data_IF_949303186481
#
_entry.id   IF_949303186481
#
_cell.length_a   1.000
_cell.length_b   1.000
_cell.length_c   1.000
_cell.angle_alpha   90.00
_cell.angle_beta   90.00
_cell.angle_gamma   90.00
#
_symmetry.space_group_name_H-M   'P 1'
#
loop_
_entity.id
_entity.type
_entity.pdbx_description
1 polymer ?
#
# COMPACT_ATOMS: atom_id res chain seq x y z
N UNK A 1 -27.28 16.57 10.68
CA UNK A 1 -26.31 17.34 10.48
C UNK A 1 -25.27 17.34 10.01
N UNK A 2 -24.82 18.39 9.77
CA UNK A 2 -24.07 18.54 7.92
C UNK A 2 -22.98 17.81 7.58
N UNK A 3 -23.60 17.50 6.46
CA UNK A 3 -22.07 16.72 5.15
C UNK A 3 -22.19 17.76 4.70
N UNK A 4 -21.51 18.79 4.64
CA UNK A 4 -20.34 19.68 3.88
C UNK A 4 -18.81 19.30 3.84
N UNK A 5 -18.91 17.74 3.07
CA UNK A 5 -17.08 17.27 2.65
C UNK A 5 -17.11 18.41 1.58
N UNK A 6 -15.62 19.05 2.37
CA UNK A 6 -15.36 19.94 1.22
C UNK A 6 -14.65 19.31 -0.18
N UNK A 7 -15.42 19.57 -1.42
CA UNK A 7 -14.92 19.16 -2.43
C UNK A 7 -13.20 19.60 -3.10
N UNK A 8 -12.61 18.93 -2.26
CA UNK A 8 -11.21 18.85 -3.41
C UNK A 8 -10.94 17.80 -3.99
N UNK A 9 -10.78 17.83 -5.37
CA UNK A 9 -10.73 16.32 -6.35
C UNK A 9 -9.83 15.32 -5.56
N UNK A 10 -10.06 14.42 -4.89
CA UNK A 10 -9.02 13.46 -4.00
C UNK A 10 -10.09 12.23 -4.79
N UNK A 11 -9.47 11.83 -6.19
CA UNK A 11 -10.01 10.24 -6.46
C UNK A 11 -9.27 8.96 -5.12
N UNK A 12 -10.47 8.67 -4.43
CA UNK A 12 -9.40 7.56 -3.88
C UNK A 12 -8.70 6.51 -4.74
N UNK A 13 -8.82 6.38 -6.18
CA UNK A 13 -7.60 6.22 -6.88
C UNK A 13 -6.51 6.58 -6.63
N UNK A 14 -6.46 7.58 -6.66
CA UNK A 14 -4.90 8.73 -6.30
C UNK A 14 -4.51 8.00 -4.41
N UNK A 15 -4.86 7.99 -3.97
CA UNK A 15 -4.80 7.22 -2.62
C UNK A 15 -3.86 6.38 -2.85
N UNK A 16 -4.26 5.08 -3.53
CA UNK A 16 -3.52 3.87 -3.88
C UNK A 16 -2.32 3.83 -4.53
N UNK A 17 -2.31 5.06 -5.08
CA UNK A 17 -1.18 5.41 -6.39
C UNK A 17 -0.17 6.40 -5.56
N UNK A 18 -0.92 6.88 -4.91
CA UNK A 18 0.07 7.98 -3.95
C UNK A 18 0.88 7.22 -3.03
N UNK A 19 0.14 6.03 -2.54
CA UNK A 19 0.97 5.56 -1.10
C UNK A 19 1.97 4.80 -1.78
N UNK A 20 3.49 4.93 -1.46
CA UNK A 20 4.59 4.51 -2.08
C UNK A 20 5.44 3.80 -0.90
N UNK A 21 5.71 2.55 -1.14
CA UNK A 21 6.51 2.19 0.57
C UNK A 21 8.11 1.13 -0.48
N UNK A 22 9.40 1.69 -0.07
CA UNK A 22 10.59 1.45 0.00
C UNK A 22 10.70 0.09 -0.13
N UNK A 23 11.49 -1.09 -1.37
CA UNK A 23 12.04 -1.97 -1.41
C UNK A 23 12.08 -2.88 0.26
N UNK A 24 13.34 -1.64 0.69
CA UNK A 24 13.68 -2.08 2.15
C UNK A 24 12.43 -2.33 3.15
N UNK A 25 11.79 -1.36 3.16
CA UNK A 25 10.37 -1.30 4.02
C UNK A 25 9.27 -2.74 3.68
N UNK A 26 8.87 -2.81 2.59
CA UNK A 26 8.51 -4.10 1.86
C UNK A 26 9.12 -5.15 2.20
N UNK A 27 10.45 -5.34 2.34
CA UNK A 27 11.43 -6.85 2.40
C UNK A 27 11.14 -7.08 4.01
N UNK A 28 11.21 -6.11 4.58
CA UNK A 28 11.29 -6.09 6.29
C UNK A 28 9.86 -6.48 6.99
N UNK A 29 8.68 -5.95 6.14
CA UNK A 29 7.15 -6.39 6.30
C UNK A 29 6.88 -7.71 6.14
N UNK A 30 7.15 -8.19 4.79
CA UNK A 30 6.77 -9.37 3.52
C UNK A 30 7.43 -10.19 4.38
N UNK A 31 8.42 -10.28 4.50
CA UNK A 31 9.89 -11.25 4.68
C UNK A 31 10.55 -11.86 3.15
N UNK A 32 9.50 -11.10 2.38
CA UNK A 32 10.50 -11.46 0.80
C UNK A 32 11.84 -10.58 0.60
N UNK A 33 12.28 -11.12 0.12
CA UNK A 33 14.00 -10.72 0.04
C UNK A 33 14.46 -9.88 -0.81
N UNK A 34 14.93 -8.41 -1.00
CA UNK A 34 14.87 -7.32 -2.04
C UNK A 34 15.10 -8.16 -3.28
N UNK A 35 15.73 -9.12 -3.10
CA UNK A 35 16.74 -9.98 -4.73
C UNK A 35 15.35 -10.54 -5.18
N UNK A 36 14.39 -11.15 -4.08
CA UNK A 36 13.51 -11.70 -5.01
C UNK A 36 12.54 -10.86 -5.49
N UNK A 37 12.19 -9.86 -4.47
CA UNK A 37 11.31 -8.67 -5.34
C UNK A 37 12.14 -8.01 -6.54
N UNK A 38 13.13 -8.01 -6.74
CA UNK A 38 13.56 -7.56 -8.01
C UNK A 38 13.63 -8.63 -9.12
N UNK A 39 13.74 -9.75 -8.49
CA UNK A 39 13.67 -11.04 -9.74
C UNK A 39 12.29 -11.12 -10.05
N UNK A 40 10.89 -10.71 -9.20
CA UNK A 40 9.53 -10.91 -9.28
C UNK A 40 9.16 -9.68 -10.00
N UNK A 41 9.47 -9.02 -10.11
CA UNK A 41 9.54 -7.18 -10.69
C UNK A 41 10.51 -7.55 -12.41
N UNK A 42 11.73 -8.22 -12.43
CA UNK A 42 12.03 -8.72 -13.90
C UNK A 42 11.15 -9.80 -14.84
N UNK A 43 10.66 -10.38 -13.90
CA UNK A 43 9.81 -10.76 -14.56
C UNK A 43 8.47 -11.07 -14.99
N UNK A 44 8.14 -9.45 -14.21
CA UNK A 44 6.91 -8.90 -14.50
C UNK A 44 5.89 -8.94 -13.49
N UNK A 45 5.71 -10.26 -13.04
CA UNK A 45 4.99 -10.29 -12.19
C UNK A 45 4.36 -9.51 -10.66
N UNK A 46 5.28 -8.21 -10.56
CA UNK A 46 4.98 -7.12 -10.07
C UNK A 46 5.54 -5.84 -10.84
N UNK A 47 5.45 -4.78 -10.36
CA UNK A 47 5.63 -3.38 -10.71
C UNK A 47 5.97 -2.13 -9.77
N UNK A 48 7.50 -1.72 -10.28
CA UNK A 48 7.59 -0.69 -8.94
C UNK A 48 6.81 0.77 -9.97
N UNK A 49 7.12 2.14 -9.22
CA UNK A 49 6.26 3.11 -9.59
C UNK A 49 7.42 3.67 -10.25
N UNK A 50 8.20 3.47 -10.62
CA UNK A 50 9.40 4.17 -11.82
C UNK A 50 9.44 5.71 -11.33
N UNK A 51 11.11 6.01 -10.46
CA UNK A 51 11.06 7.31 -10.49
C UNK A 51 12.64 6.67 -10.81
N UNK A 52 13.31 7.90 -12.36
CA UNK A 52 14.66 7.61 -12.56
C UNK A 52 15.56 6.91 -12.20
N UNK A 53 16.29 6.23 -13.57
CA UNK A 53 17.48 5.40 -13.31
C UNK A 53 18.08 5.67 -12.28
N UNK A 54 18.18 4.91 -11.38
CA UNK A 54 19.50 5.29 -10.35
C UNK A 54 18.57 5.44 -8.76
N UNK A 55 16.98 5.76 -8.48
CA UNK A 55 16.37 5.57 -7.31
C UNK A 55 16.16 4.35 -6.36
N UNK A 56 15.62 4.39 -5.53
CA UNK A 56 15.13 3.12 -5.09
C UNK A 56 13.83 2.90 -5.07
N UNK A 57 13.41 1.27 -5.58
CA UNK A 57 12.36 1.11 -5.76
C UNK A 57 11.28 1.07 -4.74
N UNK A 58 10.05 1.52 -5.09
CA UNK A 58 9.00 2.01 -4.58
C UNK A 58 7.91 0.96 -5.02
N UNK A 59 7.07 0.54 -4.12
CA UNK A 59 6.09 -0.49 -4.41
C UNK A 59 4.89 0.59 -4.31
N UNK A 60 3.43 0.42 -4.83
CA UNK A 60 2.31 1.12 -4.14
C UNK A 60 1.79 -0.04 -3.32
N UNK A 61 0.55 0.25 -2.62
CA UNK A 61 -0.06 -0.38 -1.38
C UNK A 61 -0.50 -1.57 -1.96
N UNK A 62 -1.08 -1.74 -3.24
CA UNK A 62 -1.91 -3.01 -4.31
C UNK A 62 -0.29 -3.81 -4.45
N UNK A 63 0.64 -2.98 -4.96
CA UNK A 63 1.62 -3.91 -5.12
C UNK A 63 2.25 -4.93 -3.99
N UNK A 64 2.89 -4.06 -3.07
CA UNK A 64 2.78 -4.99 -1.74
C UNK A 64 1.22 -5.80 -1.30
N UNK A 65 0.43 -5.53 -1.65
CA UNK A 65 -1.00 -6.92 -1.26
C UNK A 65 -0.40 -7.89 -2.21
N UNK A 66 -0.30 -7.70 -3.18
CA UNK A 66 0.15 -9.18 -4.33
C UNK A 66 1.61 -10.00 -3.90
N UNK A 67 2.69 -8.78 -3.49
CA UNK A 67 3.96 -9.35 -2.94
C UNK A 67 3.17 -10.15 -2.13
N UNK A 68 2.94 -9.51 -0.70
CA UNK A 68 1.88 -10.64 0.55
C UNK A 68 1.31 -12.01 0.03
N UNK A 69 0.75 -11.38 -1.07
CA UNK A 69 -0.43 -12.98 -1.34
C UNK A 69 0.90 -13.93 -2.25
N UNK A 70 1.21 -13.64 -2.95
CA UNK A 70 2.49 -14.42 -3.60
C UNK A 70 3.39 -15.39 -2.47
N UNK A 71 4.15 -14.35 -1.69
CA UNK A 71 4.87 -14.83 -0.37
C UNK A 71 3.88 -15.77 0.61
N UNK A 72 2.30 -15.63 0.41
CA UNK A 72 1.95 -16.94 1.55
C UNK A 72 1.46 -17.65 0.59
N UNK A 73 1.24 -17.81 -0.52
CA UNK A 73 1.21 -19.24 -1.52
C UNK A 73 2.84 -19.97 -1.67
N UNK A 74 3.60 -19.32 -1.60
CA UNK A 74 4.87 -19.85 -1.59
C UNK A 74 4.99 -20.64 -0.59
N UNK A 75 4.76 -20.08 0.80
CA UNK A 75 5.44 -20.30 2.15
C UNK A 75 4.19 -22.09 2.08
N UNK A 76 3.06 -21.75 1.80
CA UNK A 76 2.40 -22.93 1.56
C UNK A 76 2.81 -23.99 0.79
N UNK A 77 3.81 -23.80 -0.20
CA UNK A 77 4.48 -24.88 -0.65
C UNK A 77 4.10 -25.39 -2.59
N UNK A 78 3.65 -23.73 -2.40
CA UNK A 78 3.63 -23.53 -4.01
C UNK A 78 4.56 -22.70 -5.02
N UNK A 79 4.77 -23.28 -6.34
CA UNK A 79 5.66 -23.00 -7.17
C UNK A 79 5.09 -21.34 -7.48
N UNK A 80 6.45 -20.48 -7.78
CA UNK A 80 6.19 -18.79 -7.86
C UNK A 80 4.97 -18.97 -8.98
N UNK A 81 5.39 -19.81 -10.42
CA UNK A 81 4.35 -20.30 -11.58
C UNK A 81 3.33 -19.77 -10.83
N UNK A 82 2.72 -20.71 -10.30
CA UNK A 82 1.61 -21.74 -9.84
C UNK A 82 0.88 -20.49 -8.63
N UNK A 83 1.84 -19.77 -8.16
CA UNK A 83 1.09 -18.71 -7.01
C UNK A 83 0.90 -17.69 -8.26
N UNK A 84 1.43 -17.28 -9.01
CA UNK A 84 1.25 -15.79 -10.69
C UNK A 84 0.18 -16.33 -10.51
N UNK A 85 -0.34 -17.15 -11.20
CA UNK A 85 -1.32 -17.87 -11.78
C UNK A 85 -2.62 -17.39 -11.04
N UNK A 86 -2.21 -17.93 -10.24
CA UNK A 86 -3.87 -17.77 -8.86
C UNK A 86 -3.87 -16.46 -8.64
N UNK A 87 -2.97 -15.92 -8.69
CA UNK A 87 -2.89 -14.45 -8.14
C UNK A 87 -4.01 -13.71 -9.13
N UNK A 88 -3.41 -13.67 -10.17
CA UNK A 88 -3.85 -12.98 -11.85
C UNK A 88 -5.13 -13.22 -11.99
N UNK A 89 -5.76 -14.57 -11.56
CA UNK A 89 -6.99 -14.54 -11.19
C UNK A 89 -7.52 -14.41 -9.76
N UNK A 90 -7.38 -14.20 -9.50
CA UNK A 90 -7.47 -13.03 -7.76
C UNK A 90 -7.59 -11.26 -8.28
N UNK A 91 -7.02 -11.23 -9.71
CA UNK A 91 -7.36 -9.76 -9.41
C UNK A 91 -9.21 -9.56 -9.49
N UNK A 92 -9.94 -10.02 -9.63
CA UNK A 92 -11.08 -9.33 -9.31
C UNK A 92 -11.52 -8.97 -8.14
N UNK A 93 -10.47 -9.74 -7.38
CA UNK A 93 -11.26 -9.45 -5.86
C UNK A 93 -10.25 -7.63 -5.48
N UNK A 94 -9.35 -7.74 -6.51
CA UNK A 94 -8.43 -6.24 -5.52
C UNK A 94 -9.73 -5.13 -6.08
N UNK A 95 -10.77 -5.10 -6.58
CA UNK A 95 -11.59 -4.62 -6.57
C UNK A 95 -12.54 -4.43 -5.17
N UNK A 96 -12.57 -5.52 -4.66
CA UNK A 96 -13.15 -5.57 -3.06
C UNK A 96 -11.98 -5.19 -2.11
N UNK A 97 -11.03 -5.37 -2.46
CA UNK A 97 -9.95 -4.98 -1.48
C UNK A 97 -9.87 -2.92 -1.41
N UNK A 98 -9.87 -2.71 -2.64
CA UNK A 98 -10.18 -1.04 -2.64
C UNK A 98 -11.26 -1.27 -2.00
N UNK A 99 -12.58 -1.43 -2.45
CA UNK A 99 -13.92 -0.70 -1.76
C UNK A 99 -13.90 -1.10 -0.26
N UNK A 100 -13.18 -1.86 0.19
CA UNK A 100 -13.02 -2.50 2.13
C UNK A 100 -11.69 -0.86 2.16
N UNK A 101 -11.08 -1.00 1.52
CA UNK A 101 -9.98 0.34 2.16
C UNK A 101 -10.97 1.59 1.94
N UNK A 102 -12.08 1.81 0.79
CA UNK A 102 -12.61 3.06 0.73
C UNK A 102 -14.13 3.11 1.92
N UNK A 103 -14.75 2.14 2.06
CA UNK A 103 -15.48 1.88 2.91
C UNK A 103 -14.84 2.31 3.95
N UNK A 104 -14.13 2.53 4.44
CA UNK A 104 -13.51 2.33 5.61
C UNK A 104 -12.70 3.53 5.72
N UNK A 105 -12.82 5.24 4.63
CA UNK A 105 -12.00 5.85 4.40
C UNK A 105 -13.12 7.20 5.15
N UNK A 106 -12.94 6.95 6.37
CA UNK A 106 -14.30 7.92 7.51
C UNK A 106 -13.30 9.09 7.70
N UNK A 107 -12.11 9.25 8.27
CA UNK A 107 -11.43 10.55 8.59
C UNK A 107 -9.93 11.06 8.55
N UNK A 108 -10.08 12.16 7.82
CA UNK A 108 -8.34 12.99 7.62
C UNK A 108 -8.37 14.24 8.57
N UNK A 109 -7.66 14.39 9.01
CA UNK A 109 -7.05 15.56 10.09
C UNK A 109 -5.82 16.42 9.22
N UNK A 110 -5.86 17.70 9.40
CA UNK A 110 -4.43 18.26 8.78
C UNK A 110 -3.97 18.82 10.40
N UNK A 111 -2.68 18.37 10.66
CA UNK A 111 -1.87 19.36 11.45
C UNK A 111 -0.27 19.58 11.38
N UNK A 112 0.49 20.66 11.67
CA UNK A 112 1.56 21.07 11.17
C UNK A 112 1.70 20.64 9.85
N UNK A 113 0.87 21.26 9.24
CA UNK A 113 0.99 21.20 7.80
C UNK A 113 1.63 19.92 6.97
N UNK A 114 0.86 18.78 7.91
CA UNK A 114 0.67 17.42 7.54
C UNK A 114 -0.69 16.87 7.27
N UNK A 115 -1.14 16.54 6.63
CA UNK A 115 -2.55 15.41 6.38
C UNK A 115 -2.13 14.16 6.80
N UNK A 116 -3.01 13.96 7.52
CA UNK A 116 -3.07 12.36 8.17
C UNK A 116 -3.89 11.64 7.57
N UNK A 117 -4.16 10.68 7.50
CA UNK A 117 -5.60 9.67 6.64
C UNK A 117 -5.73 8.41 8.07
N UNK A 118 -6.55 8.61 9.01
CA UNK A 118 -7.04 7.30 9.65
C UNK A 118 -7.30 5.81 9.12
N UNK A 119 -6.04 5.06 8.61
CA UNK A 119 -6.57 3.82 7.78
C UNK A 119 -6.88 2.56 8.80
N UNK A 120 -7.29 2.66 9.68
CA UNK A 120 -7.41 1.62 11.09
C UNK A 120 -6.36 1.52 12.28
N UNK A 121 -6.81 0.53 12.72
CA UNK A 121 -6.11 -0.26 13.46
C UNK A 121 -5.74 -1.86 13.30
N UNK A 122 -3.98 -1.96 13.47
CA UNK A 122 -3.07 -3.30 13.40
C UNK A 122 -4.15 -3.96 14.77
N UNK A 123 -3.73 -5.84 14.38
CA UNK A 123 -3.57 -6.40 15.33
C UNK A 123 -3.82 -6.61 16.66
N UNK A 124 -2.00 -5.83 16.67
CA UNK A 124 -1.77 -4.76 18.41
C UNK A 124 -2.62 -4.00 19.30
N UNK A 125 -3.46 -3.64 18.38
CA UNK A 125 -4.19 -2.30 18.03
C UNK A 125 -3.80 -1.02 18.37
N UNK A 126 -2.86 -0.89 17.21
CA UNK A 126 -1.86 0.57 17.21
C UNK A 126 -2.62 1.09 15.97
N UNK A 127 -2.34 2.36 15.96
CA UNK A 127 -3.50 3.08 15.20
C UNK A 127 -2.59 3.50 14.08
N UNK A 128 -2.79 2.97 12.89
CA UNK A 128 -1.96 3.33 11.25
C UNK A 128 -2.44 4.60 10.52
N UNK A 129 -1.42 5.59 9.95
CA UNK A 129 -2.18 6.66 9.62
C UNK A 129 -1.25 6.90 8.01
N UNK A 130 -1.96 7.36 7.19
CA UNK A 130 -1.29 7.60 6.13
C UNK A 130 -1.40 9.16 6.00
N UNK A 131 0.17 9.81 6.09
CA UNK A 131 0.02 10.71 6.03
C UNK A 131 1.50 11.33 5.08
N UNK A 132 1.06 12.37 4.79
CA UNK A 132 1.90 13.16 3.46
C UNK A 132 2.14 15.09 3.94
N UNK A 133 3.40 15.78 4.16
CA UNK A 133 3.14 17.23 3.77
C UNK A 133 2.74 17.43 2.65
N UNK A 134 1.86 18.48 2.82
CA UNK A 134 1.20 19.63 2.20
C UNK A 134 1.91 19.66 0.34
N UNK A 135 3.58 20.25 0.65
CA UNK A 135 4.51 20.12 -0.73
C UNK A 135 5.00 18.49 -0.50
N UNK A 136 4.86 17.22 -0.18
CA UNK A 136 5.35 16.42 -0.75
C UNK A 136 4.55 15.92 -2.05
N UNK A 137 4.34 14.60 -2.62
CA UNK A 137 3.71 14.25 -3.76
C UNK A 137 3.10 12.72 -2.94
N UNK A 138 3.49 12.55 -2.13
CA UNK A 138 3.62 10.87 -1.62
C UNK A 138 3.00 11.29 -0.31
N UNK A 139 2.01 10.05 0.20
CA UNK A 139 1.86 9.27 1.18
C UNK A 139 2.53 8.51 2.20
N UNK A 140 3.23 8.74 3.35
CA UNK A 140 4.19 8.05 4.15
C UNK A 140 2.65 7.18 4.93
N UNK A 141 3.17 5.98 5.72
CA UNK A 141 2.62 5.00 6.55
C UNK A 141 3.00 5.42 7.89
N UNK A 142 2.37 5.68 9.04
CA UNK A 142 3.15 5.60 10.55
C UNK A 142 1.90 4.99 11.09
N UNK A 143 2.84 3.70 12.11
CA UNK A 143 1.84 2.94 12.88
C UNK A 143 2.20 3.89 14.29
N UNK A 144 1.16 3.98 14.95
CA UNK A 144 1.53 5.24 16.86
C UNK A 144 0.59 4.05 17.68
N UNK A 145 1.28 3.91 18.90
CA UNK A 145 0.50 3.83 19.90
C UNK A 145 -0.66 4.95 20.43
N UNK A 146 -0.14 6.16 20.23
CA UNK A 146 -1.88 6.89 20.37
C UNK A 146 -2.32 7.62 19.08
N UNK A 147 -3.62 8.19 19.05
CA UNK A 147 -3.88 9.03 18.36
C UNK A 147 -3.27 10.46 17.86
N UNK A 148 -3.24 10.90 17.00
CA UNK A 148 -2.39 12.44 16.19
C UNK A 148 -3.29 13.13 16.77
#
# INVERSE_FOLDING_TARGET
MNKNFLSSSFDPKDFLSIVSIDISEVSKHTGVSTRQLRYWEKKGYINSIDRKKGENRHYTILTVYVISVLKHLIDNGLSLKKAVEKVQNYTYKLSEVKKFIFDRYNFCEEKNNTIYIFLGRSDNNKYIYGYRKKQDEHYSIMITDNPI
#
